data_IF_093855013091
#
_entry.id   IF_093855013091
#
_cell.length_a   1.000
_cell.length_b   1.000
_cell.length_c   1.000
_cell.angle_alpha   90.00
_cell.angle_beta   90.00
_cell.angle_gamma   90.00
#
_symmetry.space_group_name_H-M   'P 1'
#
loop_
_entity.id
_entity.type
_entity.pdbx_description
1 polymer ?
#
# COMPACT_ATOMS: atom_id res chain seq x y z
N UNK A 1 3.62 -11.44 -8.60
CA UNK A 1 3.20 -10.18 -9.18
C UNK A 1 1.89 -10.33 -8.78
N UNK A 2 1.61 -10.48 -7.92
CA UNK A 2 -0.28 -10.29 -7.81
C UNK A 2 -0.75 -9.28 -7.77
N UNK A 3 -0.70 -8.31 -6.90
CA UNK A 3 -0.67 -6.85 -6.49
C UNK A 3 -1.40 -5.98 -8.25
N UNK A 4 0.35 -6.35 -8.68
CA UNK A 4 0.17 -5.45 -10.47
C UNK A 4 -1.19 -6.02 -11.10
N UNK A 5 -2.02 -6.81 -10.76
CA UNK A 5 -3.18 -7.59 -11.39
C UNK A 5 -4.03 -6.85 -11.33
N UNK A 6 -4.14 -6.71 -9.77
CA UNK A 6 -5.53 -5.84 -9.70
C UNK A 6 -5.99 -3.95 -9.96
N UNK A 7 -6.63 -4.23 -10.88
CA UNK A 7 -7.06 -3.29 -11.88
C UNK A 7 -8.08 -2.12 -11.28
N UNK A 8 -8.63 -2.46 -10.02
CA UNK A 8 -9.09 -1.55 -9.00
C UNK A 8 -8.38 -0.40 -8.10
N UNK A 9 -8.81 0.40 -7.62
CA UNK A 9 -7.97 1.02 -6.31
C UNK A 9 -7.70 -0.19 -5.10
N UNK A 10 -6.57 -0.03 -4.56
CA UNK A 10 -6.31 -0.68 -3.47
C UNK A 10 -6.74 0.08 -2.09
N UNK A 11 -7.33 -0.65 -1.30
CA UNK A 11 -7.74 0.47 0.00
C UNK A 11 -6.73 -0.39 1.32
N UNK A 12 -6.06 0.38 2.17
CA UNK A 12 -5.52 0.23 3.19
C UNK A 12 -6.60 0.33 4.48
N UNK A 13 -7.12 -1.20 4.98
CA UNK A 13 -7.96 -1.29 6.22
C UNK A 13 -7.43 -0.93 6.99
N UNK A 14 -6.14 -1.44 7.75
CA UNK A 14 -5.58 -0.99 9.20
C UNK A 14 -3.75 -1.46 8.68
N UNK A 15 -3.15 -0.76 9.44
CA UNK A 15 -1.61 -0.45 9.46
C UNK A 15 -1.17 -0.99 11.28
N UNK A 16 -0.29 -1.21 11.23
CA UNK A 16 0.55 -1.85 12.27
C UNK A 16 2.14 -0.68 12.14
N UNK A 17 2.56 -0.67 13.58
CA UNK A 17 4.13 -0.39 13.84
C UNK A 17 4.32 0.94 12.74
N UNK A 18 3.51 1.87 12.37
CA UNK A 18 4.30 2.86 12.12
C UNK A 18 3.55 3.94 12.95
N UNK A 19 5.27 5.30 12.56
CA UNK A 19 4.72 6.36 13.13
C UNK A 19 3.77 7.63 12.81
N UNK A 20 3.25 7.40 11.84
CA UNK A 20 1.96 8.03 11.07
C UNK A 20 0.79 7.93 11.50
N UNK A 21 0.41 8.15 12.96
CA UNK A 21 -0.61 7.56 13.98
C UNK A 21 -2.03 8.77 13.61
N UNK A 22 -1.68 9.93 12.23
CA UNK A 22 -3.16 10.98 12.10
C UNK A 22 -3.15 10.75 10.57
N UNK A 23 -2.85 9.11 9.63
CA UNK A 23 -3.06 8.95 8.61
C UNK A 23 -4.60 8.18 8.43
N UNK A 24 -5.46 8.59 7.61
CA UNK A 24 -6.43 7.67 7.15
C UNK A 24 -7.24 7.48 5.67
N UNK A 25 -7.65 6.81 5.16
CA UNK A 25 -8.22 6.40 3.97
C UNK A 25 -6.81 6.25 3.12
N UNK A 26 -6.13 5.52 3.44
CA UNK A 26 -4.81 5.20 2.43
C UNK A 26 -5.26 4.42 1.34
N UNK A 27 -4.69 4.72 -0.20
CA UNK A 27 -5.16 3.55 -0.75
C UNK A 27 -4.48 4.43 -2.07
N UNK A 28 -4.17 3.16 -3.04
CA UNK A 28 -3.27 3.01 -4.10
C UNK A 28 -4.17 2.49 -5.09
N UNK A 29 -4.35 3.57 -6.70
CA UNK A 29 -4.92 2.72 -7.66
C UNK A 29 -3.51 3.14 -8.90
N UNK A 30 -3.50 1.79 -9.40
CA UNK A 30 -2.67 1.65 -10.67
C UNK A 30 -2.93 2.48 -11.94
N UNK A 31 -2.06 3.29 -12.27
CA UNK A 31 -1.93 3.38 -13.63
C UNK A 31 -2.38 2.91 -14.92
N UNK A 32 -2.61 3.43 -16.13
CA UNK A 32 -2.21 3.35 -17.17
C UNK A 32 -0.58 2.88 -17.43
N UNK A 33 -0.30 1.41 -17.85
CA UNK A 33 1.25 0.89 -18.52
C UNK A 33 1.50 0.90 -17.26
N UNK A 34 3.09 0.34 -17.76
CA UNK A 34 4.13 -0.16 -16.73
C UNK A 34 4.22 -1.83 -17.05
N UNK A 35 5.54 -2.25 -17.19
CA UNK A 35 5.80 -3.69 -16.91
C UNK A 35 7.42 -3.74 -15.78
N UNK A 36 7.55 -4.73 -15.77
CA UNK A 36 8.58 -5.00 -14.81
C UNK A 36 9.84 -4.02 -14.75
N UNK A 37 10.38 -4.15 -16.33
CA UNK A 37 11.66 -3.30 -16.50
C UNK A 37 11.32 -1.40 -16.20
N UNK A 38 10.08 -1.23 -16.59
CA UNK A 38 9.68 0.29 -16.64
C UNK A 38 9.22 0.78 -15.33
N UNK A 39 8.87 -0.65 -14.30
CA UNK A 39 8.40 0.05 -13.79
C UNK A 39 6.21 0.25 -13.81
N UNK A 40 5.46 0.50 -12.62
CA UNK A 40 4.07 0.76 -12.61
C UNK A 40 3.72 1.78 -11.89
N UNK A 41 3.05 3.00 -12.57
CA UNK A 41 2.96 3.93 -11.82
C UNK A 41 1.67 4.31 -10.96
N UNK A 42 1.54 3.99 -9.95
CA UNK A 42 0.22 4.39 -9.04
C UNK A 42 0.07 5.58 -8.47
N UNK A 43 -0.99 5.96 -8.42
CA UNK A 43 -1.65 7.34 -7.25
C UNK A 43 -2.19 6.64 -6.09
N UNK A 44 -1.05 7.35 -5.31
CA UNK A 44 -0.96 7.13 -4.12
C UNK A 44 -2.34 8.26 -3.49
N UNK A 45 -3.15 8.16 -2.99
CA UNK A 45 -4.03 8.78 -1.79
C UNK A 45 -4.39 8.58 -0.31
N UNK A 46 -3.86 9.52 0.20
CA UNK A 46 -4.58 9.63 2.14
C UNK A 46 -4.85 10.60 2.14
N UNK A 47 -5.78 10.92 4.00
CA UNK A 47 -5.84 11.98 4.26
C UNK A 47 -5.18 12.01 5.40
N UNK A 48 -4.59 13.20 5.95
CA UNK A 48 -4.18 13.74 6.59
C UNK A 48 -4.79 14.46 7.58
N UNK A 49 -5.27 13.51 8.34
CA UNK A 49 -6.05 14.00 10.02
C UNK A 49 -7.37 12.74 9.97
N UNK A 50 -7.92 12.36 10.82
CA UNK A 50 -8.72 11.80 11.61
C UNK A 50 -9.85 12.59 11.35
N UNK A 51 -10.24 13.41 10.88
CA UNK A 51 -11.62 13.93 10.72
C UNK A 51 -11.90 14.22 9.42
N UNK A 52 -13.07 13.68 9.31
CA UNK A 52 -14.00 13.71 8.00
C UNK A 52 -13.77 14.63 7.10
N UNK A 53 -13.44 16.03 7.19
CA UNK A 53 -13.20 16.93 6.84
C UNK A 53 -11.57 17.35 6.62
N UNK A 54 -10.89 16.32 6.74
CA UNK A 54 -9.65 16.79 6.59
C UNK A 54 -9.07 16.52 5.34
N UNK A 55 -7.90 17.72 4.80
CA UNK A 55 -7.21 17.29 3.27
C UNK A 55 -7.02 15.81 3.17
N UNK A 56 -7.16 15.91 1.61
CA UNK A 56 -6.35 14.37 1.11
C UNK A 56 -5.25 15.03 0.21
N UNK A 57 -4.20 14.64 0.64
CA UNK A 57 -2.84 14.55 -0.23
C UNK A 57 -3.30 13.34 -1.11
N UNK A 58 -2.04 13.58 -2.29
CA UNK A 58 -2.04 12.65 -3.48
C UNK A 58 -0.57 12.78 -3.72
N UNK A 59 -0.13 11.34 -4.55
CA UNK A 59 1.43 11.09 -4.40
C UNK A 59 1.28 10.40 -6.08
N UNK A 60 1.87 10.77 -7.15
CA UNK A 60 2.61 9.92 -8.26
C UNK A 60 3.39 9.15 -7.94
N UNK A 61 3.59 7.80 -7.61
CA UNK A 61 4.99 6.99 -7.70
C UNK A 61 5.37 5.97 -9.04
N UNK A 62 6.46 5.72 -9.44
CA UNK A 62 6.40 4.40 -9.97
C UNK A 62 7.25 3.55 -9.08
N UNK A 63 6.44 2.67 -9.13
CA UNK A 63 6.71 1.04 -8.38
C UNK A 63 7.75 0.72 -9.21
N UNK A 64 8.72 -0.14 -9.00
CA UNK A 64 9.50 -0.87 -9.88
C UNK A 64 9.44 -2.14 -8.99
N UNK A 65 9.75 -3.30 -9.74
CA UNK A 65 9.97 -4.93 -9.31
C UNK A 65 11.18 -5.12 -9.23
N UNK A 66 11.78 -5.68 -7.83
CA UNK A 66 12.96 -6.28 -8.26
C UNK A 66 12.64 -7.96 -7.61
N UNK A 67 13.48 -8.68 -8.68
CA UNK A 67 13.45 -10.02 -8.16
C UNK A 67 14.31 -10.25 -6.95
N UNK A 68 13.79 -11.53 -6.33
CA UNK A 68 14.58 -11.87 -5.16
C UNK A 68 15.28 -12.91 -5.39
N UNK A 69 16.42 -13.20 -5.27
CA UNK A 69 17.41 -14.14 -5.70
C UNK A 69 17.71 -14.76 -4.99
N UNK A 70 17.77 -15.88 -5.50
CA UNK A 70 18.07 -17.42 -4.71
C UNK A 70 19.48 -17.07 -3.29
N UNK A 71 20.25 -16.22 -3.89
CA UNK A 71 21.84 -15.92 -2.91
C UNK A 71 21.68 -15.02 -1.84
N UNK A 72 20.33 -14.35 -1.14
CA UNK A 72 20.18 -13.06 -0.58
C UNK A 72 19.52 -14.31 0.92
N UNK A 73 19.90 -15.25 0.94
CA UNK A 73 19.88 -15.99 2.07
C UNK A 73 18.09 -16.78 2.34
N UNK A 74 17.24 -16.39 1.44
CA UNK A 74 15.77 -16.52 1.39
C UNK A 74 15.66 -17.65 0.70
N UNK A 75 15.39 -19.05 1.34
CA UNK A 75 15.29 -20.04 0.98
C UNK A 75 13.76 -20.21 -0.20
N UNK A 76 14.93 -20.51 -1.54
CA UNK A 76 13.99 -21.32 -2.58
C UNK A 76 12.30 -20.15 -2.95
N UNK A 77 12.56 -19.19 -2.10
CA UNK A 77 10.96 -17.99 -2.84
C UNK A 77 11.45 -17.48 -4.30
N UNK A 78 10.73 -17.87 -5.15
CA UNK A 78 10.98 -17.30 -6.39
C UNK A 78 9.70 -16.05 -5.90
N UNK A 79 10.47 -14.46 -5.83
CA UNK A 79 9.37 -13.28 -5.56
C UNK A 79 9.56 -12.15 -6.08
N UNK A 80 8.86 -11.29 -5.97
CA UNK A 80 9.78 -9.94 -5.67
C UNK A 80 9.09 -9.09 -5.10
N UNK A 81 10.09 -7.77 -5.07
CA UNK A 81 10.08 -6.70 -3.75
C UNK A 81 9.50 -5.91 -4.32
N UNK A 82 8.78 -4.86 -4.16
CA UNK A 82 8.32 -3.77 -4.70
C UNK A 82 9.35 -2.38 -4.55
N UNK A 83 9.73 -1.92 -4.83
CA UNK A 83 10.14 -0.09 -4.59
C UNK A 83 9.69 0.92 -5.49
N UNK A 84 9.75 1.78 -3.96
CA UNK A 84 9.23 3.54 -4.88
C UNK A 84 9.85 4.06 -3.99
N UNK A 85 9.77 5.87 -4.40
CA UNK A 85 9.99 7.16 -3.77
C UNK A 85 9.15 7.86 -3.94
N UNK A 86 8.92 8.61 -2.69
CA UNK A 86 8.24 9.42 -2.75
C UNK A 86 8.73 10.84 -1.95
N UNK A 87 7.96 11.81 -2.31
CA UNK A 87 8.47 13.00 -1.60
C UNK A 87 9.17 13.98 -2.64
N UNK A 88 9.44 15.21 -2.05
CA UNK A 88 9.90 16.07 -3.65
C UNK A 88 11.51 16.23 -2.93
N UNK A 89 12.18 16.07 -4.36
CA UNK A 89 13.50 16.68 -4.31
C UNK A 89 14.55 16.37 -3.20
N UNK A 90 14.93 16.77 -2.55
CA UNK A 90 16.03 16.30 -1.20
C UNK A 90 15.28 15.46 -0.31
N UNK A 91 14.23 15.38 -0.25
CA UNK A 91 13.30 14.52 1.18
C UNK A 91 12.83 13.14 0.65
N UNK A 92 13.26 12.93 -0.16
CA UNK A 92 12.50 11.89 -0.55
C UNK A 92 12.87 10.18 0.13
N UNK A 93 11.79 9.63 0.56
CA UNK A 93 11.76 8.39 1.45
C UNK A 93 11.47 7.03 0.33
N UNK A 94 12.70 6.07 -0.20
CA UNK A 94 12.40 5.16 -0.41
C UNK A 94 11.49 4.19 0.50
N UNK A 95 10.34 3.70 0.00
CA UNK A 95 9.72 2.66 0.14
C UNK A 95 10.25 1.13 -0.21
N UNK A 96 10.50 0.20 0.40
CA UNK A 96 10.51 -1.22 0.09
C UNK A 96 9.17 -1.71 0.21
N UNK A 97 8.08 -2.52 -0.61
CA UNK A 97 7.24 -3.45 0.12
C UNK A 97 7.43 -4.89 -0.30
N UNK A 98 7.17 -5.66 0.59
CA UNK A 98 6.65 -7.20 0.18
C UNK A 98 5.43 -8.05 0.30
N UNK A 99 5.07 -8.31 -0.24
CA UNK A 99 3.82 -8.93 -0.31
C UNK A 99 4.23 -10.05 1.08
N UNK A 100 3.66 -10.40 1.74
CA UNK A 100 3.78 -11.47 2.23
C UNK A 100 2.39 -12.74 2.83
N UNK A 101 1.22 -12.11 2.62
CA UNK A 101 0.35 -13.14 2.56
C UNK A 101 -0.79 -12.42 1.07
N UNK A 102 -1.69 -13.54 1.34
CA UNK A 102 -2.49 -12.86 -0.09
C UNK A 102 -3.82 -13.86 0.63
N UNK A 103 -4.92 -13.84 -0.23
CA UNK A 103 -6.34 -14.57 -0.28
C UNK A 103 -5.97 -15.04 -1.63
N UNK A 104 -5.85 -16.65 -2.22
CA UNK A 104 -5.98 -16.74 -3.69
C UNK A 104 -6.95 -16.06 -4.44
N UNK A 105 -8.00 -15.51 -4.33
CA UNK A 105 -9.09 -15.34 -5.15
C UNK A 105 -8.50 -13.50 -5.37
N UNK A 106 -7.47 -12.99 -4.41
CA UNK A 106 -6.80 -11.70 -4.96
C UNK A 106 -7.75 -10.60 -4.17
N UNK A 107 -8.67 -10.85 -3.06
CA UNK A 107 -9.87 -9.72 -2.33
C UNK A 107 -8.95 -9.33 -0.72
N UNK A 108 -8.14 -9.91 -1.13
CA UNK A 108 -6.89 -9.25 0.55
C UNK A 108 -5.32 -9.41 -0.05
N UNK A 109 -4.72 -8.57 0.55
CA UNK A 109 -3.01 -8.53 0.63
C UNK A 109 -3.03 -8.35 2.16
N UNK A 110 -1.45 -8.70 2.30
CA UNK A 110 -0.56 -8.37 3.28
C UNK A 110 0.41 -8.34 3.29
N UNK A 111 0.99 -6.91 3.14
CA UNK A 111 2.20 -6.10 3.18
C UNK A 111 3.47 -5.84 3.97
N UNK A 112 4.75 -5.89 3.83
CA UNK A 112 5.60 -5.32 4.74
C UNK A 112 5.90 -3.87 3.96
N UNK A 113 6.27 -3.46 4.50
CA UNK A 113 6.44 -1.47 4.34
C UNK A 113 7.62 -1.57 5.40
N UNK A 114 9.19 -1.10 4.09
CA UNK A 114 10.43 -0.71 5.26
C UNK A 114 10.58 0.71 4.31
N UNK A 115 10.80 1.86 5.20
CA UNK A 115 11.30 2.74 4.64
C UNK A 115 13.11 2.89 4.90
N UNK A 116 13.35 3.57 3.98
CA UNK A 116 14.96 4.02 4.35
C UNK A 116 15.46 4.02 5.10
N UNK A 117 14.76 5.19 6.58
CA UNK A 117 14.90 5.20 8.09
C UNK A 117 15.42 3.82 8.53
N UNK A 118 14.90 2.28 8.51
CA UNK A 118 14.39 1.55 8.77
C UNK A 118 13.14 1.28 9.56
N UNK A 119 12.60 2.00 9.68
CA UNK A 119 11.07 2.42 10.09
C UNK A 119 10.12 0.94 9.02
N UNK A 120 9.37 0.10 9.65
CA UNK A 120 8.93 -0.76 9.05
C UNK A 120 7.56 -1.03 9.58
N UNK A 121 6.46 -1.10 8.91
CA UNK A 121 5.30 -1.55 9.36
C UNK A 121 4.78 -2.72 8.34
N UNK A 122 3.39 -2.77 8.70
CA UNK A 122 2.77 -4.00 8.10
C UNK A 122 1.07 -3.31 7.57
N UNK A 123 1.05 -3.92 6.25
CA UNK A 123 -0.57 -3.26 5.82
C UNK A 123 -1.34 -4.28 5.30
N UNK A 124 -2.53 -4.34 5.50
CA UNK A 124 -3.66 -5.02 5.33
C UNK A 124 -4.49 -4.57 4.67
N UNK A 125 -4.31 -5.00 3.01
CA UNK A 125 -4.98 -3.95 2.14
C UNK A 125 -6.24 -5.26 1.25
N UNK A 126 -7.06 -4.03 0.63
CA UNK A 126 -8.19 -4.98 0.06
C UNK A 126 -8.81 -4.26 -1.31
N UNK A 127 -8.91 -4.97 -2.23
CA UNK A 127 -10.15 -4.15 -3.53
C UNK A 127 -10.89 -2.92 -2.99
N UNK A 128 -11.01 -2.20 -3.51
CA UNK A 128 -11.72 -0.97 -3.16
C UNK A 128 -13.67 -1.31 -3.00
N UNK A 129 -13.75 -2.65 -4.08
CA UNK A 129 -14.85 -2.92 -3.83
C UNK A 129 -14.66 -3.80 -3.24
N UNK A 130 -14.26 -4.42 -2.06
CA UNK A 130 -14.31 -5.38 -0.81
C UNK A 130 -13.44 -4.68 0.16
N UNK A 131 -14.21 -3.44 0.25
CA UNK A 131 -13.55 -2.83 1.44
C UNK A 131 -14.82 -3.13 2.80
N UNK A 132 -15.64 -3.16 2.63
CA UNK A 132 -17.24 -3.43 3.43
C UNK A 132 -17.70 -4.92 3.46
N UNK A 133 -16.58 -5.83 2.90
CA UNK A 133 -16.98 -6.79 3.08
C UNK A 133 -16.41 -7.89 4.28
N UNK A 134 -16.41 -8.68 4.55
CA UNK A 134 -15.42 -9.42 5.92
C UNK A 134 -14.32 -9.18 5.01
N UNK A 135 -13.33 -9.24 5.92
CA UNK A 135 -11.99 -9.60 5.62
C UNK A 135 -11.66 -11.20 5.24
N UNK A 136 -10.89 -11.51 4.60
CA UNK A 136 -10.54 -13.37 4.11
C UNK A 136 -9.91 -13.43 5.49
N UNK A 137 -10.14 -14.62 6.07
CA UNK A 137 -9.40 -15.13 7.38
C UNK A 137 -8.07 -15.13 6.90
N UNK A 138 -7.48 -15.95 6.48
CA UNK A 138 -5.87 -15.76 6.10
C UNK A 138 -5.03 -14.66 6.19
N UNK A 139 -5.83 -13.30 5.29
CA UNK A 139 -4.81 -11.77 5.96
C UNK A 139 -5.74 -11.44 7.01
N UNK A 140 -6.24 -11.74 7.83
CA UNK A 140 -6.66 -11.22 8.86
C UNK A 140 -5.60 -11.88 10.48
N UNK A 141 -5.73 -13.54 10.22
CA UNK A 141 -4.89 -14.23 10.93
C UNK A 141 -3.00 -14.06 10.48
N UNK A 142 -3.05 -13.95 9.52
CA UNK A 142 -1.63 -13.64 8.87
C UNK A 142 -0.95 -11.92 9.65
N UNK A 143 -1.84 -11.31 9.31
CA UNK A 143 -1.68 -9.42 9.93
C UNK A 143 -1.83 -9.54 11.73
N UNK A 144 -3.18 -10.46 12.60
CA UNK A 144 -2.88 -10.18 13.23
C UNK A 144 -1.14 -11.01 14.33
N UNK A 145 -1.38 -12.30 13.80
CA UNK A 145 -0.13 -13.34 14.29
C UNK A 145 1.20 -12.49 14.16
N UNK A 146 1.35 -12.13 12.90
CA UNK A 146 3.25 -12.09 12.33
C UNK A 146 3.13 -10.73 12.28
N UNK A 147 2.37 -9.47 12.32
CA UNK A 147 2.75 -8.35 12.20
C UNK A 147 2.74 -7.70 13.73
N UNK A 148 4.01 -7.55 13.89
CA UNK A 148 4.53 -7.02 15.36
C UNK A 148 3.54 -5.11 15.66
N UNK A 149 3.49 -5.00 16.62
CA UNK A 149 3.21 -3.34 16.98
C UNK A 149 1.37 -3.14 17.04
N UNK A 150 1.36 -2.18 17.63
CA UNK A 150 -0.15 -1.72 17.35
C UNK A 150 -0.69 -1.04 15.88
N UNK A 151 -2.16 -1.86 16.24
CA UNK A 151 -2.69 -1.69 14.77
C UNK A 151 -3.95 -0.23 15.21
N UNK A 152 -3.60 0.34 13.94
CA UNK A 152 -4.56 1.59 13.68
C UNK A 152 -5.45 1.22 12.38
N UNK A 153 -6.62 1.47 12.34
CA UNK A 153 -7.61 1.74 11.39
C UNK A 153 -7.19 2.49 10.79
N UNK A 154 -7.64 2.20 9.56
CA UNK A 154 -6.81 3.19 8.36
C UNK A 154 -8.27 3.77 7.48
N UNK A 155 -9.19 2.55 6.81
CA UNK A 155 -10.53 2.25 6.41
C UNK A 155 -11.15 3.23 7.12
N UNK A 156 -11.97 4.40 6.91
CA UNK A 156 -13.58 4.75 7.44
C UNK A 156 -14.40 4.84 6.56
N UNK A 157 -15.54 4.91 6.99
CA UNK A 157 -16.49 4.74 6.21
C UNK A 157 -16.72 5.92 4.78
N UNK A 158 -16.46 6.85 5.46
CA UNK A 158 -16.05 8.71 4.64
C UNK A 158 -15.43 8.70 3.65
N UNK A 159 -14.45 7.59 3.73
CA UNK A 159 -13.32 7.69 3.16
C UNK A 159 -13.78 8.20 1.49
N UNK A 160 -13.03 9.02 0.59
CA UNK A 160 -13.15 9.34 -0.44
C UNK A 160 -12.26 9.00 -1.18
N UNK A 161 -12.31 7.64 -2.10
CA UNK A 161 -11.83 7.12 -3.29
C UNK A 161 -12.18 7.41 -4.83
N UNK A 162 -13.26 7.23 -4.89
CA UNK A 162 -13.84 7.75 -5.99
C UNK A 162 -14.14 9.36 -7.12
N UNK A 163 -13.33 10.19 -6.06
CA UNK A 163 -12.98 11.92 -6.43
C UNK A 163 -11.60 11.51 -6.49
N UNK A 164 -11.37 11.86 -7.75
CA UNK A 164 -9.94 12.87 -8.26
C UNK A 164 -10.60 14.37 -7.66
N UNK A 165 -9.87 14.72 -6.40
CA UNK A 165 -10.17 16.20 -6.21
C UNK A 165 -9.79 17.11 -7.10
N UNK A 166 -11.10 17.43 -7.61
CA UNK A 166 -10.88 18.39 -8.68
C UNK A 166 -10.12 19.81 -8.60
N UNK A 167 -9.63 19.96 -7.88
CA UNK A 167 -8.49 21.06 -7.52
C UNK A 167 -7.48 20.33 -7.69
N UNK A 168 -6.82 19.64 -9.03
CA UNK A 168 -5.57 20.01 -9.53
C UNK A 168 -5.71 21.48 -10.21
N UNK A 169 -5.64 22.34 -9.75
CA UNK A 169 -5.17 23.53 -10.88
C UNK A 169 -3.92 23.19 -11.23
N UNK A 170 -4.23 23.29 -12.34
CA UNK A 170 -3.10 23.02 -13.57
C UNK A 170 -2.30 24.19 -13.43
N UNK A 171 -1.55 24.82 -12.93
CA UNK A 171 0.03 25.33 -13.48
C UNK A 171 1.28 25.36 -13.11
#
# INVERSE_FOLDING_TARGET
MEMINVNERLVVIKRKNMSDMHIRCDSALKGNGGNVTSGFTYLLKARIGTKSSAAYIHSIVNVTLIPLNVTQGHNGTKGYKATYLDGKNTTRTRYNLTLKEKDPNGTCFVILLEKNNREAGCELLVPASKRITDIPQICEKYYTNNCTGNSTQIYERDCRYDKLDTNVVGC
#
